data_IF_571632004233
#
_entry.id   IF_571632004233
#
_cell.length_a   1.000
_cell.length_b   1.000
_cell.length_c   1.000
_cell.angle_alpha   90.00
_cell.angle_beta   90.00
_cell.angle_gamma   90.00
#
_symmetry.space_group_name_H-M   'P 1'
#
loop_
_entity.id
_entity.type
_entity.pdbx_description
1 polymer ?
#
# COMPACT_ATOMS: atom_id res chain seq x y z
N UNK A 1 3.32 -18.24 -3.22
CA UNK A 1 2.83 -17.18 -4.33
C UNK A 1 3.39 -16.74 -4.52
N UNK A 2 4.85 -16.68 -4.50
CA UNK A 2 5.95 -15.37 -4.49
C UNK A 2 5.86 -14.63 -5.68
N UNK A 3 5.55 -15.18 -7.20
CA UNK A 3 5.59 -14.25 -8.30
C UNK A 3 4.77 -13.34 -8.34
N UNK A 4 3.76 -13.23 -8.60
CA UNK A 4 2.55 -12.25 -8.23
C UNK A 4 3.05 -11.13 -7.16
N UNK A 5 3.43 -11.42 -5.79
CA UNK A 5 3.78 -10.65 -5.02
C UNK A 5 5.32 -9.76 -5.44
N UNK A 6 5.90 -10.42 -6.23
CA UNK A 6 6.73 -9.85 -6.98
C UNK A 6 6.74 -8.98 -7.57
N UNK A 7 6.26 -9.43 -9.04
CA UNK A 7 5.45 -8.62 -10.08
C UNK A 7 4.44 -7.83 -9.51
N UNK A 8 3.61 -7.31 -8.41
CA UNK A 8 3.09 -6.32 -7.75
C UNK A 8 4.40 -5.47 -7.13
N UNK A 9 5.24 -5.65 -6.18
CA UNK A 9 6.22 -5.26 -5.56
C UNK A 9 7.52 -3.73 -6.67
N UNK A 10 7.33 -4.78 -8.03
CA UNK A 10 8.23 -4.13 -9.15
C UNK A 10 7.58 -2.97 -10.18
N UNK A 11 6.07 -3.65 -10.35
CA UNK A 11 5.19 -2.84 -10.65
C UNK A 11 4.72 -1.09 -9.62
N UNK A 12 4.31 -1.43 -8.75
CA UNK A 12 4.10 -0.73 -7.85
C UNK A 12 5.11 0.59 -7.30
N UNK A 13 6.56 -0.26 -7.27
CA UNK A 13 8.14 0.75 -7.30
C UNK A 13 8.05 1.48 -8.52
N UNK A 14 7.87 0.49 -9.61
CA UNK A 14 7.74 1.62 -10.72
C UNK A 14 7.24 2.88 -11.03
N UNK A 15 5.60 2.49 -10.64
CA UNK A 15 4.65 3.86 -10.34
C UNK A 15 4.85 4.57 -9.66
N UNK A 16 5.65 4.50 -8.49
CA UNK A 16 5.86 5.58 -7.66
C UNK A 16 6.95 6.06 -8.06
N UNK A 17 8.57 5.56 -8.91
CA UNK A 17 9.13 6.47 -9.22
C UNK A 17 9.31 7.09 -10.57
N UNK A 18 8.64 6.32 -11.27
CA UNK A 18 7.64 7.23 -12.59
C UNK A 18 7.04 8.46 -12.11
N UNK A 19 5.62 7.64 -11.46
CA UNK A 19 4.89 9.22 -11.16
C UNK A 19 4.68 10.41 -10.45
N UNK A 20 5.41 9.57 -8.81
CA UNK A 20 5.22 10.77 -7.77
C UNK A 20 6.15 12.15 -8.25
N UNK A 21 7.74 11.98 -8.82
CA UNK A 21 8.65 13.12 -9.17
C UNK A 21 7.41 13.74 -10.18
N UNK A 22 6.67 13.13 -11.04
CA UNK A 22 5.85 14.38 -12.01
C UNK A 22 4.95 15.03 -11.03
N UNK A 23 4.00 14.34 -10.33
CA UNK A 23 3.09 14.89 -9.80
C UNK A 23 3.56 15.51 -8.38
N UNK A 24 5.00 15.31 -8.47
CA UNK A 24 5.76 16.20 -6.81
C UNK A 24 4.93 15.67 -5.58
N UNK A 25 4.43 14.21 -5.84
CA UNK A 25 3.71 13.33 -4.91
C UNK A 25 4.91 13.09 -3.67
N UNK A 26 4.34 12.98 -2.16
CA UNK A 26 6.10 12.68 -1.44
C UNK A 26 6.27 10.87 -1.32
N UNK A 27 7.35 10.35 -1.58
CA UNK A 27 7.54 8.95 -1.85
C UNK A 27 7.01 8.53 -0.70
N UNK A 28 6.07 7.12 -0.70
CA UNK A 28 6.38 6.18 0.34
C UNK A 28 7.69 5.65 0.86
N UNK A 29 7.97 5.65 1.76
CA UNK A 29 9.12 4.39 2.38
C UNK A 29 8.88 3.03 2.87
N UNK A 30 9.24 2.30 1.70
CA UNK A 30 8.92 0.82 2.25
C UNK A 30 9.52 0.25 3.20
N UNK A 31 10.38 0.39 4.37
CA UNK A 31 10.33 -0.24 5.39
C UNK A 31 10.17 0.25 6.22
N UNK A 32 8.90 1.38 6.32
CA UNK A 32 7.57 1.33 7.88
C UNK A 32 6.57 0.37 7.15
N UNK A 33 7.08 -0.23 6.03
CA UNK A 33 5.72 -1.14 5.74
C UNK A 33 6.06 -2.70 5.97
N UNK A 34 7.00 -2.82 5.55
CA UNK A 34 7.96 -4.42 5.50
C UNK A 34 8.39 -4.66 7.07
N UNK A 35 7.65 -5.12 7.92
CA UNK A 35 8.06 -5.32 9.51
C UNK A 35 7.91 -7.00 9.49
N UNK A 36 9.15 -7.70 10.01
CA UNK A 36 9.39 -9.00 10.14
C UNK A 36 10.25 -9.22 11.04
N UNK A 37 9.78 -8.82 12.40
CA UNK A 37 10.23 -8.72 13.62
C UNK A 37 10.34 -10.55 13.92
N UNK A 38 9.28 -11.22 13.39
CA UNK A 38 8.91 -12.61 13.97
C UNK A 38 10.39 -13.55 13.34
N UNK A 39 11.20 -13.50 12.74
CA UNK A 39 12.08 -14.03 12.28
C UNK A 39 13.40 -14.09 13.63
N UNK A 40 13.36 -13.77 14.50
CA UNK A 40 14.07 -13.50 15.69
C UNK A 40 13.53 -14.32 16.85
N UNK A 41 12.46 -15.13 16.38
CA UNK A 41 11.84 -16.42 17.78
C UNK A 41 12.95 -17.60 17.41
N UNK A 42 13.52 -17.63 18.40
CA UNK A 42 14.35 -19.13 18.71
C UNK A 42 14.02 -20.21 18.69
N UNK A 43 12.55 -20.25 18.53
CA UNK A 43 12.02 -21.79 18.82
C UNK A 43 11.25 -22.53 17.22
N UNK A 44 11.33 -21.36 16.05
CA UNK A 44 10.89 -21.70 15.15
C UNK A 44 11.50 -22.25 14.14
N UNK A 45 11.16 -23.55 13.55
CA UNK A 45 11.38 -23.86 12.82
C UNK A 45 12.22 -23.67 11.25
N UNK A 46 13.14 -24.31 10.67
CA UNK A 46 13.34 -23.24 8.83
C UNK A 46 12.01 -22.92 8.44
N UNK A 47 11.49 -24.14 8.01
CA UNK A 47 10.15 -24.20 6.65
C UNK A 47 8.35 -22.70 8.02
N UNK A 48 8.44 -23.26 9.04
CA UNK A 48 7.30 -21.91 9.93
C UNK A 48 8.40 -20.64 9.54
N UNK A 49 9.65 -20.23 9.61
CA UNK A 49 10.22 -19.07 9.32
C UNK A 49 9.94 -18.81 8.04
N UNK A 50 9.95 -19.37 6.72
CA UNK A 50 9.90 -19.31 5.71
C UNK A 50 8.60 -18.95 5.53
N UNK A 51 7.50 -19.37 6.13
CA UNK A 51 6.07 -19.07 6.04
C UNK A 51 5.69 -18.02 6.77
N UNK A 52 5.82 -17.51 8.19
CA UNK A 52 6.00 -16.52 8.66
C UNK A 52 6.48 -15.25 8.14
N UNK A 53 7.73 -15.34 7.26
CA UNK A 53 8.35 -14.34 6.28
C UNK A 53 7.29 -14.29 5.26
N UNK A 54 6.54 -15.06 4.67
CA UNK A 54 5.86 -14.78 3.11
C UNK A 54 4.63 -14.28 3.58
N UNK A 55 4.08 -14.46 4.93
CA UNK A 55 2.84 -13.94 4.93
C UNK A 55 3.16 -12.41 5.61
N UNK A 56 3.99 -11.92 6.37
CA UNK A 56 4.74 -11.06 7.08
C UNK A 56 5.00 -9.86 5.66
N UNK A 57 5.66 -10.46 4.68
CA UNK A 57 5.79 -9.59 3.08
C UNK A 57 4.88 -9.43 2.57
N UNK A 58 4.06 -10.46 2.51
CA UNK A 58 2.75 -10.41 1.73
C UNK A 58 1.66 -9.15 2.10
N UNK A 59 1.61 -9.12 3.32
CA UNK A 59 0.41 -8.09 3.91
C UNK A 59 1.25 -6.61 4.41
N UNK A 60 2.38 -6.74 4.12
CA UNK A 60 3.13 -5.49 4.54
C UNK A 60 3.34 -5.21 3.09
N UNK A 61 3.68 -5.68 1.86
CA UNK A 61 3.51 -5.39 0.13
C UNK A 61 2.18 -4.79 0.23
N UNK A 62 0.94 -5.37 0.20
CA UNK A 62 -0.08 -4.86 0.28
C UNK A 62 -0.55 -3.36 0.86
N UNK A 63 0.10 -3.45 1.95
CA UNK A 63 -0.55 -2.07 3.02
C UNK A 63 0.47 -0.63 2.38
N UNK A 64 1.20 -0.91 1.77
CA UNK A 64 2.58 -0.43 1.43
C UNK A 64 1.88 0.27 -0.05
N UNK A 65 1.31 -0.62 -1.33
CA UNK A 65 0.68 -0.31 -1.97
C UNK A 65 -0.71 0.10 -2.62
N UNK A 66 -1.54 -0.29 -1.17
CA UNK A 66 -2.53 0.19 -0.65
C UNK A 66 -2.22 1.87 -0.27
N UNK A 67 -0.61 2.36 0.38
CA UNK A 67 -0.54 3.90 0.32
C UNK A 67 -0.08 4.75 -0.31
N UNK A 68 0.30 3.83 -1.51
CA UNK A 68 0.67 4.38 -3.02
C UNK A 68 -0.22 5.24 -3.49
N UNK A 69 -1.21 3.92 -3.91
CA UNK A 69 -2.64 4.06 -4.30
C UNK A 69 -3.49 5.42 -3.94
N UNK A 70 -3.05 5.73 -2.62
CA UNK A 70 -4.10 5.82 -1.43
C UNK A 70 -4.15 7.54 -1.78
N UNK A 71 -2.03 7.93 -1.98
CA UNK A 71 -1.58 9.21 -2.15
C UNK A 71 -2.09 10.10 -3.72
N UNK A 72 -1.81 8.95 -4.52
CA UNK A 72 -2.50 9.10 -5.90
C UNK A 72 -3.71 9.42 -6.43
N UNK A 73 -4.96 8.87 -5.50
CA UNK A 73 -6.53 8.60 -5.83
C UNK A 73 -6.35 10.26 -4.95
N UNK A 74 -5.72 10.66 -3.91
CA UNK A 74 -5.76 11.96 -3.28
C UNK A 74 -5.24 12.89 -4.07
N UNK A 75 -4.59 12.97 -5.01
CA UNK A 75 -4.14 13.62 -6.20
C UNK A 75 -5.05 13.88 -7.05
N UNK A 76 -5.43 12.45 -7.76
CA UNK A 76 -6.18 12.53 -8.72
C UNK A 76 -7.76 12.80 -9.02
N UNK A 77 -8.36 12.44 -8.04
CA UNK A 77 -9.76 12.30 -7.51
C UNK A 77 -9.88 12.44 -6.19
N UNK A 78 -10.14 13.93 -5.14
CA UNK A 78 -10.41 13.38 -3.68
C UNK A 78 -11.79 13.47 -3.73
N UNK A 79 -12.57 13.00 -4.16
CA UNK A 79 -13.90 12.81 -3.88
C UNK A 79 -14.47 11.61 -3.94
N UNK A 80 -15.34 11.22 -2.32
CA UNK A 80 -16.18 10.28 -1.77
C UNK A 80 -16.77 9.74 -2.76
N UNK A 81 -17.07 8.16 -2.66
CA UNK A 81 -17.66 7.16 -3.08
C UNK A 81 -19.25 7.26 -2.96
N UNK A 82 -20.17 7.43 -3.95
CA UNK A 82 -21.50 7.38 -3.64
C UNK A 82 -22.12 6.14 -2.76
N UNK A 83 -21.07 5.09 -2.26
CA UNK A 83 -21.53 4.03 -2.16
C UNK A 83 -20.60 4.09 -0.65
N UNK A 84 -20.49 3.43 0.34
CA UNK A 84 -20.39 3.42 1.46
C UNK A 84 -19.36 1.96 1.55
N UNK A 85 -17.88 2.38 1.47
CA UNK A 85 -16.37 2.21 1.79
C UNK A 85 -16.25 1.09 2.71
N UNK A 86 -16.27 -0.04 2.81
CA UNK A 86 -15.56 -0.91 3.66
C UNK A 86 -14.30 -0.79 4.32
N UNK A 87 -13.34 -0.11 3.65
CA UNK A 87 -12.61 -0.12 3.74
C UNK A 87 -11.58 1.20 3.34
N UNK A 88 -11.73 2.17 3.93
CA UNK A 88 -11.58 3.46 3.49
C UNK A 88 -10.23 3.82 4.45
N UNK A 89 -8.93 4.34 3.56
CA UNK A 89 -7.96 4.72 3.67
C UNK A 89 -7.78 5.66 5.01
N UNK A 90 -7.00 6.00 5.66
CA UNK A 90 -7.16 7.65 6.13
C UNK A 90 -6.98 8.63 5.50
N UNK A 91 -6.77 9.14 4.93
CA UNK A 91 -6.71 10.39 3.59
C UNK A 91 -7.74 10.23 3.31
N UNK A 92 -8.95 9.49 3.08
CA UNK A 92 -10.47 9.17 2.43
C UNK A 92 -11.13 10.12 3.26
N UNK A 93 -10.78 10.39 4.93
CA UNK A 93 -11.62 11.91 5.61
C UNK A 93 -11.40 13.01 5.13
N UNK A 94 -10.36 13.58 4.32
CA UNK A 94 -10.61 14.91 4.16
C UNK A 94 -10.57 14.66 2.26
N UNK A 95 -11.63 13.91 1.68
CA UNK A 95 -11.96 13.97 0.35
C UNK A 95 -12.88 14.71 0.89
N UNK A 96 -13.68 15.43 -0.69
CA UNK A 96 -14.75 16.41 -0.77
C UNK A 96 -16.03 15.42 -0.61
N UNK A 97 -17.44 15.48 -0.56
CA UNK A 97 -18.53 14.59 -0.56
C UNK A 97 -18.59 14.22 -1.96
N UNK A 98 -19.92 13.53 -2.34
CA UNK A 98 -19.77 13.60 -3.18
C UNK A 98 -20.92 14.47 -3.93
N UNK A 99 -20.69 14.74 -4.97
CA UNK A 99 -21.36 15.61 -5.58
C UNK A 99 -20.75 17.12 -5.62
N UNK A 100 -19.93 17.39 -4.87
CA UNK A 100 -19.34 18.57 -4.50
C UNK A 100 -18.13 18.88 -5.52
N UNK A 101 -17.99 17.98 -6.12
CA UNK A 101 -16.90 18.35 -7.05
C UNK A 101 -17.05 18.80 -8.40
N UNK A 102 -18.77 18.99 -8.50
CA UNK A 102 -18.98 19.85 -9.86
C UNK A 102 -19.11 20.92 -9.54
N UNK A 103 -17.96 22.05 -10.09
CA UNK A 103 -17.82 23.40 -10.58
C UNK A 103 -18.53 24.07 -11.72
#
# INVERSE_FOLDING_TARGET
>A
MIIPMLLLDLSVTLHQTLCFPIYRIAKVRRVDYLVDDRKHLGYLNIVERFHCTYCSYGIGLLAYTAEIVARTEQYFCPIKHARKVLHAHSRYKSFLAFGDGAL
#
